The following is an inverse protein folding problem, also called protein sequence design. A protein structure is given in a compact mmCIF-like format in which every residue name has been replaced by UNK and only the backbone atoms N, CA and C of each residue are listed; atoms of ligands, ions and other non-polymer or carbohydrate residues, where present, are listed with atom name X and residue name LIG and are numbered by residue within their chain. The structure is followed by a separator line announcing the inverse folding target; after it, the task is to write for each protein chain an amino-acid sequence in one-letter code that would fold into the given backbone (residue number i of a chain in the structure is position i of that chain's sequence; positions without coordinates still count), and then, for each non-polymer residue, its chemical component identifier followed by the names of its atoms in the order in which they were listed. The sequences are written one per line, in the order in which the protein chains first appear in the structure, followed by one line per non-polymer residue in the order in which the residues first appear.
data_IF_083474813958
#
_entry.id   IF_083474813958
#
_cell.length_a   1.000
_cell.length_b   1.000
_cell.length_c   1.000
_cell.angle_alpha   90.00
_cell.angle_beta   90.00
_cell.angle_gamma   90.00
#
_symmetry.space_group_name_H-M   'P 1'
#
loop_
_entity.id
_entity.type
_entity.pdbx_description
1 polymer ?
#
# COMPACT_ATOMS: atom_id res chain seq x y z
N UNK A 1 -33.30 11.56 -15.29
CA UNK A 1 -32.24 10.45 -16.14
C UNK A 1 -30.75 11.03 -15.57
N UNK A 2 -30.00 10.53 -15.21
CA UNK A 2 -28.75 10.68 -14.84
C UNK A 2 -27.95 10.28 -16.62
N UNK A 3 -27.59 11.63 -17.04
CA UNK A 3 -26.82 11.29 -17.76
C UNK A 3 -25.51 10.25 -18.08
N UNK A 4 -25.71 8.90 -18.64
CA UNK A 4 -24.61 8.12 -19.06
C UNK A 4 -24.21 8.49 -19.76
N UNK A 5 -22.73 9.12 -19.33
CA UNK A 5 -21.82 9.48 -20.07
C UNK A 5 -20.86 8.34 -20.52
N UNK A 6 -20.53 8.17 -21.98
CA UNK A 6 -20.34 7.18 -22.35
C UNK A 6 -18.34 6.93 -22.05
N UNK A 7 -18.20 5.83 -21.52
CA UNK A 7 -16.72 6.12 -21.32
C UNK A 7 -16.08 5.25 -22.72
N UNK A 8 -14.54 6.54 -22.69
CA UNK A 8 -14.62 6.45 -24.04
C UNK A 8 -13.63 5.74 -24.05
N UNK A 9 -13.30 4.74 -25.39
CA UNK A 9 -12.40 3.47 -25.34
C UNK A 9 -11.12 3.84 -25.15
N UNK A 10 -10.30 3.35 -24.26
CA UNK A 10 -9.01 3.69 -23.47
C UNK A 10 -7.93 3.82 -24.37
N UNK A 11 -7.89 4.06 -25.57
CA UNK A 11 -6.43 4.27 -26.50
C UNK A 11 -7.05 5.66 -27.49
N UNK A 12 -8.16 6.43 -27.09
CA UNK A 12 -8.62 7.41 -28.35
C UNK A 12 -8.34 8.92 -27.42
N UNK A 13 -8.67 9.17 -26.04
CA UNK A 13 -8.58 10.25 -25.56
C UNK A 13 -7.82 10.82 -24.38
N UNK A 14 -6.09 10.74 -24.25
CA UNK A 14 -5.67 11.20 -23.60
C UNK A 14 -5.65 11.18 -22.67
N UNK A 15 -5.70 12.20 -21.79
CA UNK A 15 -5.49 12.52 -19.81
C UNK A 15 -6.84 12.45 -19.60
N UNK A 16 -8.03 12.36 -19.82
CA UNK A 16 -9.63 12.26 -19.94
C UNK A 16 -9.50 10.33 -19.71
N UNK A 17 -9.24 9.58 -20.16
CA UNK A 17 -9.62 7.96 -20.32
C UNK A 17 -10.17 7.58 -18.45
N UNK A 18 -9.34 8.08 -17.51
CA UNK A 18 -9.66 8.07 -16.46
C UNK A 18 -8.94 9.16 -14.94
N UNK A 19 -9.93 9.60 -14.39
CA UNK A 19 -9.41 10.13 -13.18
C UNK A 19 -9.24 9.39 -12.18
N UNK A 20 -7.85 9.78 -11.41
CA UNK A 20 -7.32 9.70 -10.33
C UNK A 20 -7.95 10.60 -9.24
N UNK A 21 -8.67 10.40 -7.98
CA UNK A 21 -8.92 10.83 -7.05
C UNK A 21 -7.77 12.07 -6.57
N UNK A 22 -6.71 12.39 -6.93
CA UNK A 22 -5.82 13.52 -6.86
C UNK A 22 -5.98 14.17 -7.95
N UNK A 23 -6.24 13.70 -9.28
CA UNK A 23 -7.08 14.70 -9.99
C UNK A 23 -7.99 15.20 -9.95
N UNK A 24 -9.09 14.75 -9.54
CA UNK A 24 -10.43 15.27 -9.44
C UNK A 24 -9.88 15.88 -8.23
N UNK A 25 -9.35 16.02 -6.85
CA UNK A 25 -8.76 16.86 -6.35
C UNK A 25 -8.30 18.85 -6.68
N UNK A 26 -7.48 18.23 -7.82
CA UNK A 26 -6.54 19.49 -8.15
C UNK A 26 -7.47 20.18 -9.48
N UNK A 27 -8.76 19.33 -9.68
CA UNK A 27 -9.16 20.26 -10.54
C UNK A 27 -10.66 20.98 -9.57
N UNK A 28 -10.95 20.10 -8.37
CA UNK A 28 -11.99 21.26 -7.93
C UNK A 28 -10.87 22.20 -6.84
N UNK A 29 -9.73 22.06 -7.01
CA UNK A 29 -9.18 22.79 -6.19
C UNK A 29 -8.63 24.26 -7.18
N UNK A 30 -7.92 23.99 -8.37
CA UNK A 30 -7.93 25.11 -9.32
C UNK A 30 -8.03 24.24 -10.69
N UNK A 31 -9.38 24.85 -11.26
CA UNK A 31 -9.35 23.73 -12.50
C UNK A 31 -8.15 24.54 -13.77
N UNK A 32 -7.98 25.32 -13.78
CA UNK A 32 -6.98 26.49 -14.48
C UNK A 32 -5.15 25.72 -14.60
N UNK A 33 -5.19 25.51 -13.36
CA UNK A 33 -3.84 24.91 -13.04
C UNK A 33 -3.91 23.35 -13.13
N UNK A 34 -4.89 22.68 -13.13
CA UNK A 34 -5.01 21.06 -13.48
C UNK A 34 -5.40 21.28 -15.04
N UNK A 35 -5.73 22.24 -15.97
CA UNK A 35 -5.84 22.60 -17.42
C UNK A 35 -4.21 22.38 -18.04
N UNK A 36 -3.81 23.54 -17.18
CA UNK A 36 -2.12 23.63 -17.69
C UNK A 36 -1.62 22.41 -17.36
N UNK A 37 -1.62 21.92 -16.54
CA UNK A 37 -0.84 20.48 -16.03
C UNK A 37 -1.15 19.29 -16.96
N UNK A 38 -2.32 18.90 -17.05
CA UNK A 38 -2.73 17.70 -17.73
C UNK A 38 -3.31 17.98 -18.67
N UNK A 39 -3.87 18.86 -19.57
CA UNK A 39 -4.31 19.40 -20.55
C UNK A 39 -3.23 19.69 -21.67
N UNK A 40 -2.93 20.78 -21.15
CA UNK A 40 -1.50 21.51 -21.71
C UNK A 40 0.00 21.00 -21.18
N UNK A 41 0.01 20.24 -20.49
CA UNK A 41 0.97 18.95 -20.00
C UNK A 41 2.58 20.07 -19.61
N UNK A 42 2.28 21.10 -19.29
CA UNK A 42 2.62 22.22 -18.66
C UNK A 42 2.99 21.56 -17.16
N UNK A 43 4.02 20.88 -17.23
CA UNK A 43 4.50 20.43 -16.00
C UNK A 43 5.32 21.35 -15.24
N UNK A 44 4.95 21.48 -13.86
CA UNK A 44 5.88 21.84 -12.74
C UNK A 44 7.40 21.63 -12.93
N UNK A 45 8.35 22.15 -11.90
CA UNK A 45 9.45 21.60 -11.96
C UNK A 45 9.54 20.18 -10.86
N UNK A 46 10.09 19.33 -11.08
CA UNK A 46 10.57 18.40 -10.52
C UNK A 46 11.53 18.44 -9.35
N UNK A 47 11.45 18.65 -8.20
CA UNK A 47 12.30 18.56 -6.78
C UNK A 47 12.41 17.72 -5.93
N UNK A 48 13.67 17.12 -5.82
CA UNK A 48 13.73 15.94 -4.88
C UNK A 48 12.90 15.23 -3.86
N UNK A 49 12.29 16.81 -2.95
CA UNK A 49 11.36 16.20 -2.26
C UNK A 49 10.00 15.29 -2.38
N UNK A 50 9.96 15.39 -3.93
CA UNK A 50 9.10 15.04 -4.65
C UNK A 50 8.85 13.25 -4.58
N UNK A 51 10.20 12.86 -4.81
CA UNK A 51 10.45 11.78 -5.02
C UNK A 51 11.09 11.17 -3.57
N UNK A 52 11.14 11.80 -2.67
CA UNK A 52 11.51 11.21 -1.56
C UNK A 52 10.06 10.51 -0.36
N UNK A 53 8.99 10.90 -1.01
CA UNK A 53 7.68 10.74 -0.81
C UNK A 53 7.96 9.08 -0.76
N UNK A 54 7.99 8.96 -2.13
CA UNK A 54 8.10 7.84 -3.25
C UNK A 54 9.21 6.81 -2.73
N UNK A 55 9.82 7.47 -2.14
CA UNK A 55 11.25 5.96 -2.03
C UNK A 55 10.73 5.60 -0.29
N UNK A 56 10.46 6.69 0.73
CA UNK A 56 9.88 6.04 1.63
C UNK A 56 8.52 5.09 1.73
N UNK A 57 7.68 5.65 0.94
CA UNK A 57 6.55 4.75 0.76
C UNK A 57 7.06 3.19 0.22
N UNK A 58 7.95 3.02 -0.94
CA UNK A 58 8.08 2.29 -1.65
C UNK A 58 8.86 1.39 -0.30
N UNK A 59 9.88 1.80 -0.04
CA UNK A 59 10.73 1.25 1.46
C UNK A 59 9.98 0.22 2.35
N UNK A 60 8.72 1.01 3.08
CA UNK A 60 8.09 0.80 3.76
C UNK A 60 6.83 -0.34 3.53
N UNK A 61 6.87 0.03 2.45
CA UNK A 61 5.54 -0.75 1.84
C UNK A 61 6.26 -2.64 1.75
N UNK A 62 7.59 -2.59 1.25
CA UNK A 62 8.77 -3.49 0.55
C UNK A 62 8.62 -4.69 2.25
N UNK A 63 9.26 -3.55 3.08
CA UNK A 63 9.34 -3.97 4.46
C UNK A 63 7.96 -5.00 4.88
N UNK A 64 6.90 -4.23 4.87
CA UNK A 64 5.59 -5.00 5.37
C UNK A 64 5.08 -6.34 4.10
N UNK A 65 5.64 -6.08 3.21
CA UNK A 65 5.56 -7.30 1.92
C UNK A 65 6.42 -8.41 2.68
N UNK A 66 7.42 -8.47 3.57
CA UNK A 66 7.93 -9.37 3.70
C UNK A 66 7.66 -10.09 4.83
N UNK A 67 7.64 -11.58 5.61
CA UNK A 67 7.56 -12.07 6.25
C UNK A 67 8.81 -12.30 7.51
N UNK A 68 8.65 -12.31 8.38
CA UNK A 68 9.86 -12.37 9.66
C UNK A 68 10.46 -13.73 9.41
N UNK A 69 9.25 -15.44 9.33
CA UNK A 69 9.56 -16.63 9.58
C UNK A 69 8.96 -16.91 8.11
N UNK A 70 9.30 -16.55 7.58
CA UNK A 70 9.04 -17.16 6.00
C UNK A 70 9.65 -16.79 4.62
N UNK A 71 10.69 -17.82 4.01
CA UNK A 71 11.00 -17.86 3.13
C UNK A 71 10.28 -18.42 2.15
N UNK A 72 10.78 -17.41 0.58
CA UNK A 72 10.25 -18.16 -0.83
C UNK A 72 11.48 -18.93 -1.17
N UNK A 73 10.96 -19.88 -1.41
CA UNK A 73 12.17 -20.81 -1.99
C UNK A 73 12.97 -20.11 -4.06
N UNK A 74 14.06 -20.34 -3.58
CA UNK A 74 14.81 -19.81 -5.18
C UNK A 74 14.56 -18.42 -5.04
N UNK A 75 14.14 -17.68 -4.42
CA UNK A 75 14.27 -16.10 -4.54
C UNK A 75 15.94 -15.82 -3.53
N UNK A 76 16.48 -14.89 -3.81
CA UNK A 76 17.68 -14.24 -3.22
C UNK A 76 17.57 -14.23 -1.27
N UNK A 77 17.87 -15.11 -0.38
CA UNK A 77 17.73 -15.97 0.79
C UNK A 77 17.17 -14.70 1.55
N UNK A 78 16.61 -13.76 1.39
CA UNK A 78 16.49 -12.06 2.23
C UNK A 78 15.17 -11.71 2.02
N UNK A 79 14.69 -11.78 0.78
CA UNK A 79 13.51 -11.27 -0.03
C UNK A 79 12.67 -11.32 -1.06
N UNK A 80 10.81 -11.53 -0.53
CA UNK A 80 10.30 -11.12 -0.91
C UNK A 80 10.34 -10.23 -2.31
N UNK A 81 11.19 -9.26 -2.50
CA UNK A 81 11.75 -8.35 -3.22
C UNK A 81 12.08 -8.60 -4.21
N UNK A 82 12.32 -9.69 -4.61
CA UNK A 82 13.16 -10.36 -5.83
C UNK A 82 11.82 -10.89 -6.73
N UNK A 83 10.91 -10.38 -6.78
CA UNK A 83 9.79 -10.07 -8.07
C UNK A 83 10.27 -9.11 -8.70
N UNK A 84 10.48 -9.56 -10.23
CA UNK A 84 10.59 -9.08 -11.77
C UNK A 84 9.91 -8.15 -11.31
N UNK A 85 9.90 -6.74 -11.42
CA UNK A 85 9.07 -5.60 -11.58
C UNK A 85 8.82 -5.18 -12.89
N UNK A 86 7.88 -4.98 -13.74
CA UNK A 86 7.68 -4.51 -14.72
C UNK A 86 8.20 -2.83 -14.84
N UNK A 87 7.93 -2.03 -16.24
CA UNK A 87 8.95 -0.88 -16.57
C UNK A 87 8.03 0.41 -15.34
N UNK A 88 6.54 -0.21 -15.21
CA UNK A 88 5.70 0.48 -14.49
C UNK A 88 5.94 0.51 -12.55
N UNK A 89 6.71 -0.58 -12.37
CA UNK A 89 7.23 -0.87 -11.03
C UNK A 89 6.21 -2.16 -10.34
N UNK A 90 5.46 -2.48 -11.47
CA UNK A 90 4.39 -3.49 -10.68
C UNK A 90 5.07 -4.69 -11.28
N UNK A 91 4.75 -6.14 -10.02
CA UNK A 91 5.09 -7.24 -10.41
C UNK A 91 5.04 -7.87 -11.81
N UNK A 92 5.59 -7.74 -12.59
CA UNK A 92 5.72 -8.33 -13.49
C UNK A 92 4.71 -9.76 -14.00
N UNK A 93 3.83 -10.44 -14.68
CA UNK A 93 2.55 -11.14 -15.02
C UNK A 93 3.57 -11.75 -15.66
N UNK A 94 4.31 -11.87 -16.52
CA UNK A 94 5.31 -12.02 -17.70
C UNK A 94 6.32 -13.23 -16.96
N UNK A 95 6.25 -12.85 -15.65
CA UNK A 95 7.85 -13.54 -14.72
C UNK A 95 7.25 -15.24 -14.91
N UNK A 96 6.43 -15.86 -14.70
CA UNK A 96 6.34 -16.72 -14.53
C UNK A 96 5.82 -17.46 -12.98
N UNK A 97 6.28 -16.37 -12.33
CA UNK A 97 6.13 -16.63 -10.92
C UNK A 97 4.87 -16.56 -10.19
N UNK A 98 4.23 -17.61 -10.85
CA UNK A 98 3.37 -18.23 -9.69
C UNK A 98 3.52 -18.45 -8.55
N UNK A 99 3.45 -18.04 -7.52
CA UNK A 99 4.16 -18.77 -5.97
C UNK A 99 3.37 -19.74 -5.93
N UNK A 100 3.35 -20.94 -6.22
CA UNK A 100 3.31 -22.37 -5.60
C UNK A 100 3.52 -22.18 -3.60
N UNK A 101 2.57 -22.70 -3.35
CA UNK A 101 2.54 -22.57 -1.84
C UNK A 101 3.42 -23.53 -1.01
N UNK A 102 4.05 -24.61 -2.16
CA UNK A 102 5.03 -25.75 -1.71
C UNK A 102 6.76 -24.74 -1.63
N UNK A 103 6.94 -23.83 -2.78
CA UNK A 103 7.64 -22.56 -2.75
C UNK A 103 7.65 -21.76 -0.96
N UNK A 104 6.89 -21.94 -0.11
CA UNK A 104 7.27 -21.30 1.05
C UNK A 104 7.50 -21.86 2.02
N UNK A 105 8.84 -21.32 2.98
CA UNK A 105 9.51 -22.24 3.48
C UNK A 105 9.74 -21.45 4.96
N UNK A 106 8.76 -22.14 5.80
CA UNK A 106 9.15 -21.56 7.00
C UNK A 106 10.18 -21.52 8.01
N UNK A 107 10.91 -20.81 8.62
CA UNK A 107 12.19 -20.83 9.06
C UNK A 107 11.74 -21.63 10.33
N UNK A 108 12.51 -22.25 11.22
CA UNK A 108 12.45 -22.32 12.41
C UNK A 108 12.18 -22.50 13.57
N UNK A 109 11.35 -22.50 13.91
CA UNK A 109 9.98 -21.52 15.17
C UNK A 109 11.13 -20.99 16.22
N UNK A 110 12.57 -21.65 16.61
CA UNK A 110 13.38 -20.80 17.26
C UNK A 110 13.94 -19.87 16.60
N UNK A 111 13.84 -19.49 15.14
CA UNK A 111 14.89 -18.51 14.39
C UNK A 111 13.30 -17.41 14.69
N UNK A 112 12.33 -17.29 14.73
CA UNK A 112 10.86 -16.69 14.83
C UNK A 112 11.40 -15.36 15.90
N UNK A 113 10.70 -14.28 15.78
CA UNK A 113 10.91 -13.20 16.35
C UNK A 113 10.02 -13.93 17.29
N UNK A 114 10.37 -13.53 18.82
CA UNK A 114 9.75 -14.22 20.28
C UNK A 114 8.79 -12.93 20.83
N UNK A 115 9.26 -11.89 20.46
CA UNK A 115 9.38 -10.23 21.25
C UNK A 115 8.77 -9.43 20.17
N UNK A 116 8.16 -8.26 20.61
CA UNK A 116 8.01 -6.50 19.88
C UNK A 116 9.13 -6.70 19.21
N UNK A 117 10.13 -6.48 20.45
CA UNK A 117 11.83 -5.46 20.32
C UNK A 117 12.42 -6.35 18.97
N UNK A 118 12.05 -7.92 18.75
CA UNK A 118 13.04 -8.62 18.18
C UNK A 118 12.46 -8.57 16.98
N UNK A 119 10.72 -8.36 16.63
CA UNK A 119 10.10 -8.35 15.61
C UNK A 119 10.39 -6.65 15.24
N UNK A 120 10.71 -5.67 16.26
CA UNK A 120 11.20 -4.40 15.51
C UNK A 120 12.31 -4.39 15.15
N UNK A 121 13.01 -5.00 15.43
CA UNK A 121 14.83 -4.89 15.02
C UNK A 121 14.84 -5.89 13.54
N UNK A 122 14.11 -6.92 13.66
CA UNK A 122 14.20 -7.90 12.22
C UNK A 122 13.20 -6.66 11.15
N UNK A 123 12.29 -6.04 11.50
CA UNK A 123 11.63 -4.72 11.03
C UNK A 123 12.56 -3.59 10.22
N UNK A 124 13.08 -3.15 11.03
CA UNK A 124 14.15 -2.28 11.10
C UNK A 124 15.53 -2.35 9.74
N UNK A 125 15.62 -3.66 10.14
CA UNK A 125 16.80 -4.47 9.42
C UNK A 125 16.53 -4.25 7.66
N UNK A 126 14.98 -4.68 7.89
CA UNK A 126 14.58 -4.71 6.20
C UNK A 126 14.53 -3.23 6.17
N UNK A 127 14.16 -2.29 6.82
CA UNK A 127 14.14 -0.83 6.06
C UNK A 127 15.34 -0.12 5.83
N UNK A 128 16.29 -0.43 6.68
CA UNK A 128 18.09 -0.69 6.06
C UNK A 128 18.61 -1.10 5.13
N UNK A 129 17.80 -2.04 4.56
CA UNK A 129 18.45 -2.34 3.39
C UNK A 129 17.25 -1.76 2.18
N UNK A 130 15.91 -1.74 2.32
CA UNK A 130 15.31 -1.07 1.15
C UNK A 130 15.38 0.49 1.12
N UNK A 131 15.32 1.21 2.04
CA UNK A 131 15.54 2.83 1.94
C UNK A 131 16.33 3.28 1.39
N UNK A 132 17.51 2.70 1.21
CA UNK A 132 18.99 3.09 0.20
C UNK A 132 18.70 2.55 -0.94
N UNK A 133 18.31 1.71 -1.57
CA UNK A 133 17.44 1.29 -3.04
C UNK A 133 16.58 1.97 -3.26
N UNK A 134 15.95 2.51 -2.24
CA UNK A 134 14.96 3.02 -3.10
C UNK A 134 15.02 4.65 -3.10
N UNK A 135 15.67 5.37 -2.35
CA UNK A 135 16.52 6.46 -2.71
C UNK A 135 17.57 6.32 -3.90
N UNK A 136 18.24 5.55 -4.13
CA UNK A 136 18.71 5.96 -5.03
C UNK A 136 17.95 5.18 -6.38
N UNK A 137 16.70 4.38 -6.30
CA UNK A 137 15.80 4.47 -7.62
C UNK A 137 15.40 5.91 -8.17
N UNK A 138 15.02 6.63 -7.11
CA UNK A 138 14.23 7.47 -7.01
C UNK A 138 15.36 8.63 -7.75
N UNK A 139 16.33 8.75 -7.21
CA UNK A 139 17.46 9.64 -7.39
C UNK A 139 17.76 9.70 -9.21
N UNK A 140 17.92 8.23 -9.87
CA UNK A 140 17.83 8.10 -10.77
C UNK A 140 16.78 8.62 -11.84
N UNK A 141 15.80 8.20 -11.24
CA UNK A 141 14.34 8.79 -11.92
C UNK A 141 14.71 10.06 -12.18
N UNK A 142 14.81 10.67 -10.79
CA UNK A 142 14.79 12.29 -10.70
C UNK A 142 16.15 13.50 -11.45
N UNK A 143 17.58 12.46 -11.86
CA UNK A 143 17.95 12.98 -12.69
C UNK A 143 18.00 12.69 -14.26
N UNK A 144 16.79 11.51 -14.85
CA UNK A 144 16.31 11.48 -15.52
C UNK A 144 15.24 12.77 -16.53
N UNK A 145 14.58 13.32 -15.53
CA UNK A 145 13.35 14.23 -15.74
C UNK A 145 14.22 15.77 -16.48
N UNK A 146 13.87 15.93 -17.76
CA UNK A 146 14.22 17.04 -18.19
C UNK A 146 13.95 18.56 -16.97
N UNK A 147 13.21 18.41 -15.98
CA UNK A 147 12.46 19.29 -15.61
C UNK A 147 12.94 19.33 -14.23
N UNK A 148 14.14 18.36 -13.92
CA UNK A 148 15.03 18.71 -12.55
C UNK A 148 15.27 19.74 -12.12
N UNK A 149 14.36 19.97 -10.53
CA UNK A 149 15.09 21.53 -10.04
C UNK A 149 15.76 21.27 -8.70
N UNK A 150 16.78 22.08 -8.34
CA UNK A 150 17.36 21.81 -6.97
C UNK A 150 18.59 20.58 -6.91
N UNK A 151 18.83 20.45 -5.85
CA UNK A 151 19.54 19.41 -5.88
C UNK A 151 19.54 18.05 -5.11
N UNK A 152 19.97 16.95 -5.22
CA UNK A 152 19.44 15.54 -4.73
C UNK A 152 20.88 15.45 -3.13
N UNK A 153 21.69 16.37 -3.25
CA UNK A 153 22.39 16.45 -1.94
C UNK A 153 21.21 16.76 -1.28
N UNK A 154 20.79 17.55 -1.29
CA UNK A 154 19.45 18.09 -0.01
C UNK A 154 18.55 17.24 0.64
N UNK A 155 18.48 15.90 0.04
CA UNK A 155 17.38 14.58 0.83
C UNK A 155 18.50 14.54 1.72
N UNK A 156 18.00 13.90 2.70
CA UNK A 156 18.46 13.64 4.26
C UNK A 156 17.90 12.53 4.50
N UNK A 157 19.23 11.31 4.06
CA UNK A 157 18.77 9.76 4.62
C UNK A 157 18.19 9.59 5.47
N UNK A 158 18.72 10.45 6.51
CA UNK A 158 18.26 9.98 8.14
C UNK A 158 17.01 10.56 8.69
N UNK A 159 16.84 11.47 8.05
CA UNK A 159 15.30 12.03 7.64
C UNK A 159 13.88 10.88 7.34
N UNK A 160 14.18 10.63 6.46
CA UNK A 160 13.78 9.46 5.92
C UNK A 160 13.68 8.26 6.32
N UNK A 161 14.95 7.34 7.18
CA UNK A 161 14.67 6.28 8.28
C UNK A 161 14.13 6.58 8.87
N UNK A 162 14.40 7.90 9.79
CA UNK A 162 13.09 8.47 11.03
C UNK A 162 11.49 8.07 10.66
N UNK A 163 11.19 8.69 8.97
CA UNK A 163 9.70 8.60 8.36
C UNK A 163 9.41 7.12 8.40
N UNK A 164 10.00 6.18 8.10
CA UNK A 164 9.91 4.55 7.79
C UNK A 164 9.75 3.89 9.53
N UNK A 165 10.24 4.28 9.89
CA UNK A 165 10.49 3.98 11.77
C UNK A 165 9.17 4.32 12.32
N UNK A 166 8.61 5.60 11.80
CA UNK A 166 7.72 5.92 12.19
C UNK A 166 6.21 5.33 11.56
N UNK A 167 6.56 4.62 10.46
CA UNK A 167 5.23 4.01 9.66
C UNK A 167 5.44 2.57 10.50
N UNK A 168 6.62 2.32 10.77
CA UNK A 168 7.25 0.79 11.27
C UNK A 168 6.36 0.65 13.10
N UNK A 169 6.36 1.70 13.42
CA UNK A 169 5.75 1.78 15.00
C UNK A 169 4.37 2.04 14.87
N UNK A 170 3.42 2.64 13.70
CA UNK A 170 2.10 2.30 13.36
C UNK A 170 1.68 1.13 13.13
N UNK A 171 2.37 0.47 12.33
CA UNK A 171 2.35 -0.81 12.14
C UNK A 171 2.52 -1.86 13.04
N UNK A 172 3.44 -1.83 13.68
CA UNK A 172 3.61 -2.70 14.78
C UNK A 172 2.43 -2.57 16.32
N UNK A 173 1.44 -1.66 16.41
CA UNK A 173 0.36 -0.98 17.12
C UNK A 173 -0.73 -2.19 16.41
N UNK A 174 -0.92 -2.20 15.04
CA UNK A 174 -1.76 -3.02 14.86
C UNK A 174 -1.71 -4.27 14.79
N UNK A 175 0.12 -5.03 15.11
CA UNK A 175 0.13 -6.29 15.18
C UNK A 175 -0.16 -6.80 16.89
N UNK A 176 0.54 -5.66 17.62
CA UNK A 176 -0.09 -5.75 18.62
C UNK A 176 -1.42 -6.17 19.27
N UNK A 177 -2.28 -5.42 18.59
CA UNK A 177 -3.96 -5.36 18.88
C UNK A 177 -4.35 -6.78 18.56
N UNK A 178 -3.76 -6.94 17.56
CA UNK A 178 -4.00 -8.48 16.73
C UNK A 178 -3.59 -9.30 17.87
N UNK A 179 -2.80 -9.36 18.32
CA UNK A 179 -1.74 -10.22 19.37
C UNK A 179 -2.80 -10.24 20.40
N UNK A 180 -3.26 -9.49 21.19
CA UNK A 180 -4.28 -8.88 22.27
C UNK A 180 -5.62 -9.09 21.57
N UNK A 181 -6.01 -9.24 20.84
CA UNK A 181 -7.27 -9.64 20.21
C UNK A 181 -7.31 -11.01 20.23
N UNK A 182 -6.17 -11.60 20.09
CA UNK A 182 -6.02 -13.23 20.21
C UNK A 182 -6.07 -13.75 18.53
N UNK A 183 -5.89 -12.92 17.49
CA UNK A 183 -5.82 -13.15 16.49
C UNK A 183 -6.98 -12.50 15.23
N UNK A 184 -7.86 -12.24 16.09
CA UNK A 184 -9.45 -11.72 15.83
C UNK A 184 -10.08 -12.80 14.80
N UNK A 185 -11.51 -12.67 14.40
CA UNK A 185 -12.30 -13.51 14.26
C UNK A 185 -11.26 -13.61 12.58
N UNK A 186 -10.36 -13.29 12.01
CA UNK A 186 -9.64 -14.12 10.26
C UNK A 186 -8.69 -14.98 11.18
N UNK A 187 -8.38 -15.38 12.00
CA UNK A 187 -7.38 -16.50 12.53
C UNK A 187 -7.47 -17.81 12.31
N UNK A 188 -8.44 -18.36 12.24
CA UNK A 188 -8.87 -19.23 12.15
C UNK A 188 -8.94 -19.53 10.18
N UNK A 189 -9.62 -18.89 9.48
CA UNK A 189 -9.32 -19.11 8.23
C UNK A 189 -8.10 -18.37 7.63
N UNK A 190 -7.28 -17.90 8.35
CA UNK A 190 -5.66 -17.25 8.18
C UNK A 190 -4.95 -18.73 8.16
N UNK A 191 -4.96 -19.30 9.78
CA UNK A 191 -4.16 -20.87 10.27
C UNK A 191 -4.75 -22.13 8.76
N UNK A 192 -5.74 -21.96 8.20
CA UNK A 192 -6.36 -22.85 7.01
C UNK A 192 -5.80 -22.60 5.79
N UNK A 193 -5.24 -21.81 5.27
CA UNK A 193 -4.71 -21.05 4.36
C UNK A 193 -6.15 -20.58 3.53
N UNK A 194 -7.11 -20.39 4.40
CA UNK A 194 -8.41 -19.49 3.25
C UNK A 194 -8.18 -18.04 3.12
N UNK A 195 -7.25 -17.33 3.48
CA UNK A 195 -7.40 -15.84 3.54
C UNK A 195 -6.18 -15.75 2.48
N UNK A 196 -6.35 -15.16 1.79
CA UNK A 196 -5.41 -14.38 0.46
C UNK A 196 -4.21 -13.99 0.95
N UNK A 197 -3.00 -14.67 0.49
CA UNK A 197 -1.83 -14.67 1.57
C UNK A 197 -0.90 -13.92 -0.08
N UNK A 198 -0.18 -12.56 1.17
CA UNK A 198 0.74 -11.78 0.39
C UNK A 198 2.10 -12.30 -0.10
N UNK A 199 3.19 -11.76 -1.09
CA UNK A 199 2.65 -11.27 -2.13
C UNK A 199 1.60 -12.25 -2.97
N UNK A 200 0.66 -12.26 -3.70
CA UNK A 200 0.13 -12.84 -4.80
C UNK A 200 1.05 -11.62 -6.12
N UNK A 201 1.42 -12.58 -7.15
CA UNK A 201 2.27 -12.05 -8.14
C UNK A 201 1.56 -11.24 -8.93
N UNK A 202 0.49 -11.88 -9.39
CA UNK A 202 -1.41 -12.04 -10.40
C UNK A 202 -2.25 -11.42 -9.88
N UNK A 203 -2.00 -10.64 -8.16
CA UNK A 203 -3.50 -10.28 -7.96
C UNK A 203 -4.46 -10.78 -7.59
N UNK A 204 -4.22 -12.27 -7.82
CA UNK A 204 -5.13 -13.33 -7.23
C UNK A 204 -5.01 -13.75 -5.90
N UNK A 205 -6.63 -13.99 -5.03
CA UNK A 205 -6.57 -14.81 -3.79
C UNK A 205 -5.39 -16.05 -3.79
N UNK A 206 -4.51 -15.76 -3.01
CA UNK A 206 -3.71 -16.79 -2.96
C UNK A 206 -4.45 -18.00 -1.86
N UNK A 207 -4.84 -19.39 -2.46
CA UNK A 207 -4.81 -20.33 -1.66
C UNK A 207 -3.88 -21.59 -0.96
N UNK A 208 -3.48 -20.97 -0.20
CA UNK A 208 -2.32 -22.07 0.80
C UNK A 208 -3.59 -23.64 0.74
N UNK A 209 -2.83 -24.60 0.36
CA UNK A 209 -3.97 -25.77 0.46
C UNK A 209 -3.36 -26.20 1.72
N UNK A 210 -4.58 -26.59 2.48
CA UNK A 210 -4.81 -27.21 4.18
C UNK A 210 -4.71 -26.44 5.53
N UNK A 211 -3.19 -25.80 5.57
CA UNK A 211 -3.01 -25.13 6.47
C UNK A 211 -1.64 -24.13 5.86
N UNK A 212 -1.68 -23.25 6.53
CA UNK A 212 -0.71 -22.03 6.75
C UNK A 212 0.58 -22.59 6.98
N UNK A 213 1.61 -22.13 6.19
CA UNK A 213 3.01 -23.15 6.84
C UNK A 213 3.41 -22.91 8.47
N UNK A 214 3.45 -21.29 8.69
CA UNK A 214 3.54 -20.36 10.16
C UNK A 214 2.23 -20.77 11.25
N UNK A 215 1.26 -21.56 10.54
CA UNK A 215 -0.12 -21.78 11.69
C UNK A 215 0.96 -22.72 12.70
N UNK A 216 0.20 -22.06 14.00
CA UNK A 216 0.62 -23.21 15.15
C UNK A 216 -0.42 -23.36 15.91
N UNK A 217 -0.30 -24.11 16.82
CA UNK A 217 -1.55 -24.62 17.78
C UNK A 217 -1.45 -23.95 19.27
N UNK A 218 -3.03 -23.96 19.38
CA UNK A 218 -2.99 -23.19 20.60
C UNK A 218 -3.05 -21.46 20.25
N UNK A 219 -2.49 -20.94 21.27
CA UNK A 219 -2.81 -19.00 21.72
C UNK A 219 -2.01 -18.78 20.18
N UNK A 220 -2.59 -17.75 19.83
CA UNK A 220 -1.81 -16.97 18.60
C UNK A 220 -0.36 -16.93 18.96
N UNK A 221 0.40 -16.55 18.17
CA UNK A 221 1.59 -15.99 18.64
C UNK A 221 1.81 -14.67 17.93
N UNK A 222 3.10 -14.18 18.27
CA UNK A 222 3.34 -13.33 17.67
C UNK A 222 3.81 -12.55 16.09
N UNK A 223 3.90 -13.84 15.57
CA UNK A 223 4.50 -14.23 13.87
C UNK A 223 3.08 -14.66 13.45
N UNK A 224 1.74 -15.00 13.84
CA UNK A 224 1.13 -15.50 13.30
C UNK A 224 0.25 -13.85 13.24
N UNK A 225 0.43 -13.03 14.87
CA UNK A 225 -0.31 -12.16 14.85
C UNK A 225 0.02 -10.62 13.25
N UNK A 226 1.68 -10.95 13.49
CA UNK A 226 2.06 -10.18 12.82
C UNK A 226 1.54 -10.28 11.07
N UNK A 227 1.25 -11.51 10.91
CA UNK A 227 1.10 -12.07 9.40
C UNK A 227 -0.27 -11.79 9.21
N UNK A 228 -0.95 -11.93 9.85
CA UNK A 228 -2.40 -11.41 10.22
C UNK A 228 -2.97 -10.27 10.32
N UNK A 229 -2.22 -9.21 11.24
CA UNK A 229 -2.50 -7.71 11.43
C UNK A 229 -1.82 -6.99 9.60
N UNK A 230 -0.78 -8.00 8.92
CA UNK A 230 -0.26 -7.18 7.63
C UNK A 230 -0.81 -6.90 7.02
N UNK A 231 -0.97 -5.53 6.20
CA UNK A 231 -1.98 -5.08 5.58
C UNK A 231 -2.14 -5.43 3.82
N UNK A 232 -3.28 -5.49 3.41
CA UNK A 232 -3.48 -6.05 2.42
C UNK A 232 -2.97 -4.92 0.92
N UNK A 233 -1.73 -5.26 0.24
CA UNK A 233 -1.37 -5.46 -0.90
C UNK A 233 -1.89 -5.54 -2.11
N UNK A 234 -2.97 -6.46 -2.18
CA UNK A 234 -3.71 -7.31 -3.34
C UNK A 234 -5.27 -7.26 -2.82
N UNK A 235 -6.04 -6.46 -3.58
CA UNK A 235 -7.95 -6.77 -3.39
C UNK A 235 -7.94 -7.90 -4.55
N UNK A 236 -8.15 -8.70 -4.00
CA UNK A 236 -8.89 -10.27 -4.89
C UNK A 236 -9.80 -9.43 -6.00
N UNK A 237 -10.67 -8.47 -5.53
CA UNK A 237 -11.84 -8.03 -6.00
C UNK A 237 -11.45 -6.65 -7.25
N UNK A 238 -10.37 -6.02 -6.88
CA UNK A 238 -9.79 -5.05 -7.93
C UNK A 238 -9.47 -5.33 -9.37
N UNK A 239 -8.71 -6.67 -9.35
CA UNK A 239 -8.53 -7.36 -10.62
C UNK A 239 -7.03 -6.51 -10.85
N UNK A 240 -6.24 -5.63 -9.80
CA UNK A 240 -5.28 -5.72 -10.43
C UNK A 240 -4.30 -5.84 -8.92
N UNK A 241 -3.07 -6.14 -9.24
CA UNK A 241 -2.00 -5.82 -8.03
C UNK A 241 -1.99 -4.40 -7.60
N UNK A 242 -1.02 -4.45 -6.36
CA UNK A 242 -1.26 -3.23 -5.72
C UNK A 242 -2.20 -2.29 -5.22
N UNK A 243 -3.75 -2.97 -5.22
CA UNK A 243 -4.89 -2.58 -4.64
C UNK A 243 -5.41 -1.47 -5.57
N UNK A 244 -5.32 -1.17 -6.81
CA UNK A 244 -5.94 -0.38 -7.67
C UNK A 244 -7.11 -0.75 -7.41
N UNK A 245 -8.17 0.72 -7.75
CA UNK A 245 -9.44 0.16 -7.47
C UNK A 245 -10.22 1.01 -9.17
N UNK A 246 -10.64 0.82 -9.65
CA UNK A 246 -11.57 1.09 -10.81
C UNK A 246 -12.74 1.27 -10.69
N UNK A 247 -13.21 2.27 -11.10
CA UNK A 247 -15.10 2.27 -10.80
C UNK A 247 -15.38 1.54 -12.43
N UNK A 248 -16.25 0.75 -11.80
CA UNK A 248 -17.17 -0.18 -13.03
C UNK A 248 -17.57 0.13 -13.88
N UNK A 249 -18.09 1.55 -13.71
CA UNK A 249 -19.50 1.88 -14.42
C UNK A 249 -18.54 3.61 -15.26
N UNK A 250 -17.87 4.10 -14.53
CA UNK A 250 -17.33 5.64 -15.24
C UNK A 250 -15.66 5.74 -14.68
N UNK A 251 -15.43 6.80 -15.75
CA UNK A 251 -13.96 7.18 -15.70
C UNK A 251 -12.60 7.52 -14.82
N UNK A 252 -13.11 6.68 -13.25
CA UNK A 252 -12.71 6.89 -11.84
C UNK A 252 -11.86 6.13 -11.68
N UNK A 253 -10.51 6.13 -11.37
CA UNK A 253 -10.06 5.00 -10.50
C UNK A 253 -9.24 5.54 -9.18
N UNK A 254 -8.84 4.79 -8.22
CA UNK A 254 -7.99 5.44 -7.58
C UNK A 254 -6.71 3.82 -7.15
N UNK A 255 -6.02 4.30 -6.34
CA UNK A 255 -4.53 3.56 -5.58
C UNK A 255 -4.44 3.84 -4.10
N UNK A 256 -4.64 2.65 -3.59
CA UNK A 256 -4.85 2.69 -1.67
C UNK A 256 -3.31 2.05 -1.28
N UNK A 257 -2.64 3.00 -0.50
CA UNK A 257 -1.69 2.89 0.13
C UNK A 257 -1.26 1.86 0.97
N UNK A 258 -2.53 1.72 1.65
CA UNK A 258 -2.68 0.35 2.96
C UNK A 258 -4.17 0.17 3.10
N UNK A 259 -4.57 -1.12 3.40
CA UNK A 259 -5.55 -1.43 3.63
C UNK A 259 -5.68 -2.87 4.63
N UNK A 260 -5.70 -2.47 5.66
CA UNK A 260 -5.86 -3.61 6.85
C UNK A 260 -7.40 -3.88 7.10
N UNK A 261 -7.31 -5.39 7.09
CA UNK A 261 -8.73 -5.90 7.13
C UNK A 261 -8.55 -7.33 8.35
N UNK A 262 -7.64 -7.27 9.76
CA UNK A 262 -7.58 -8.29 9.77
C UNK A 262 -8.64 -8.64 11.26
N UNK A 263 -9.20 -7.58 11.74
CA UNK A 263 -10.40 -7.11 12.82
C UNK A 263 -11.82 -7.46 12.37
N UNK A 264 -12.15 -7.99 11.57
CA UNK A 264 -13.18 -7.72 10.59
C UNK A 264 -13.77 -6.06 9.52
N UNK A 265 -12.78 -5.66 9.83
CA UNK A 265 -13.09 -3.88 9.63
C UNK A 265 -11.64 -3.84 8.74
N UNK A 266 -12.96 -2.92 7.69
CA UNK A 266 -11.78 -2.14 6.50
C UNK A 266 -11.32 -1.03 7.16
N UNK A 267 -10.14 -0.76 7.40
CA UNK A 267 -9.05 0.39 7.43
C UNK A 267 -8.38 0.95 6.06
N UNK A 268 -8.82 2.00 5.37
CA UNK A 268 -7.58 2.48 4.24
C UNK A 268 -6.85 3.56 4.90
N UNK A 269 -5.62 3.59 4.79
CA UNK A 269 -4.68 4.34 5.20
C UNK A 269 -3.67 4.89 4.26
N UNK A 270 -4.05 5.86 3.62
CA UNK A 270 -2.78 7.42 2.85
C UNK A 270 -1.58 7.44 3.99
N UNK A 271 -0.61 7.04 2.88
CA UNK A 271 0.65 7.34 3.59
C UNK A 271 0.91 8.90 2.92
N UNK A 272 1.79 9.69 4.19
CA UNK A 272 2.23 10.79 3.50
C UNK A 272 3.14 11.00 4.41
N UNK A 273 5.02 11.23 3.53
CA UNK A 273 5.80 11.77 3.99
C UNK A 273 6.70 12.51 4.71
N UNK A 274 5.39 13.89 4.78
CA UNK A 274 5.26 14.98 5.17
C UNK A 274 6.10 14.99 6.38
N UNK A 275 6.58 16.57 6.01
CA UNK A 275 7.39 16.78 7.76
C UNK A 275 6.68 18.52 7.95
N UNK A 276 6.19 18.95 6.80
CA UNK A 276 5.21 20.10 7.30
C UNK A 276 4.69 20.51 8.83
N UNK A 277 4.63 21.43 9.03
CA UNK A 277 4.35 21.50 10.43
C UNK A 277 2.96 22.24 10.78
N UNK A 278 2.13 22.14 9.32
CA UNK A 278 0.63 22.44 8.50
C UNK A 278 -0.16 21.25 8.46
N UNK A 279 -1.01 21.25 9.07
CA UNK A 279 -2.81 20.59 8.64
C UNK A 279 -2.61 20.57 7.44
N UNK A 280 -2.41 20.09 6.11
CA UNK A 280 -3.03 20.00 5.20
C UNK A 280 -4.26 18.62 4.52
N UNK A 281 -4.08 18.00 5.60
CA UNK A 281 -5.40 17.04 5.92
C UNK A 281 -6.92 17.32 5.19
N UNK A 282 -6.90 18.91 4.71
CA UNK A 282 -8.32 19.29 3.99
C UNK A 282 -8.32 19.03 2.73
N UNK A 283 -7.01 18.98 2.12
CA UNK A 283 -6.47 18.62 0.90
C UNK A 283 -6.81 17.01 0.28
N UNK A 284 -6.22 16.15 1.39
CA UNK A 284 -6.54 14.78 1.22
C UNK A 284 -7.93 14.22 1.68
N UNK A 285 -8.85 15.00 2.75
CA UNK A 285 -10.28 14.60 2.89
C UNK A 285 -11.05 13.44 1.54
N UNK A 286 -10.91 14.49 1.00
CA UNK A 286 -11.86 14.59 -0.27
C UNK A 286 -11.15 12.59 -1.44
N UNK A 287 -9.79 13.04 -1.34
CA UNK A 287 -9.48 11.89 -1.97
C UNK A 287 -9.18 10.89 -1.28
N UNK A 288 -9.61 10.55 0.29
CA UNK A 288 -9.85 9.54 1.15
C UNK A 288 -11.56 8.79 0.89
N UNK A 289 -12.46 9.94 0.82
CA UNK A 289 -13.72 9.79 0.95
C UNK A 289 -14.20 9.01 -0.76
N UNK A 290 -13.38 9.66 -1.76
CA UNK A 290 -13.21 8.89 -3.19
C UNK A 290 -13.08 7.42 -3.05
N UNK A 291 -11.92 7.30 -2.02
CA UNK A 291 -11.46 5.37 -1.99
C UNK A 291 -12.46 4.99 -1.06
N UNK A 292 -12.95 5.28 -0.20
CA UNK A 292 -14.27 4.41 0.24
C UNK A 292 -15.23 3.92 -0.68
N UNK A 293 -15.81 5.20 -1.18
CA UNK A 293 -16.62 5.26 -2.84
C UNK A 293 -16.00 3.74 -3.46
N UNK A 294 -14.99 3.62 -4.01
CA UNK A 294 -14.11 3.12 -4.63
C UNK A 294 -14.26 1.74 -4.43
N UNK A 295 -13.85 1.31 -2.95
CA UNK A 295 -13.97 -0.07 -2.22
C UNK A 295 -15.66 0.05 -2.64
N UNK A 296 -16.53 0.62 -2.09
CA UNK A 296 -17.67 0.19 -1.64
C UNK A 296 -18.45 -0.30 -3.23
N UNK A 297 -18.14 0.55 -4.44
CA UNK A 297 -18.28 -0.22 -5.42
C UNK A 297 -17.83 -1.15 -6.67
N UNK A 298 -16.46 -1.25 -5.91
CA UNK A 298 -15.55 -2.31 -6.43
C UNK A 298 -16.06 -3.79 -5.83
N UNK A 299 -16.48 -3.54 -4.38
CA UNK A 299 -17.18 -4.91 -3.83
C UNK A 299 -18.45 -4.50 -3.57
N UNK A 300 -19.10 -4.77 -5.20
CA UNK A 300 -20.53 -5.02 -5.12
C UNK A 300 -21.37 -3.90 -4.42
N UNK A 301 -21.03 -3.15 -3.95
CA UNK A 301 -21.87 -2.18 -3.07
C UNK A 301 -22.18 -3.01 -1.19
N UNK A 302 -21.75 -4.21 -1.53
CA UNK A 302 -22.19 -4.62 -0.44
C UNK A 302 -20.34 -4.89 1.34
N UNK A 303 -19.92 -4.25 0.86
CA UNK A 303 -18.95 -3.84 1.66
C UNK A 303 -18.15 -2.57 2.42
N UNK A 304 -18.18 -2.24 3.16
CA UNK A 304 -18.25 -0.68 3.70
C UNK A 304 -16.83 -0.80 4.05
N UNK A 305 -15.91 0.51 3.89
CA UNK A 305 -14.89 1.14 4.76
C UNK A 305 -15.12 1.15 6.36
N UNK A 306 -14.52 1.17 7.16
CA UNK A 306 -15.25 1.21 8.53
C UNK A 306 -14.12 2.45 9.18
N UNK A 307 -12.79 2.61 8.88
CA UNK A 307 -11.69 3.49 9.27
C UNK A 307 -11.33 4.21 8.05
N UNK A 308 -11.16 5.51 7.64
CA UNK A 308 -10.06 6.38 6.78
C UNK A 308 -9.00 6.63 7.53
N UNK A 309 -8.00 6.84 7.61
CA UNK A 309 -6.59 7.08 8.10
C UNK A 309 -5.21 8.17 7.36
N UNK A 310 -4.93 8.85 7.93
CA UNK A 310 -3.48 9.41 7.01
C UNK A 310 -2.76 9.29 8.36
N UNK A 311 -1.71 8.58 7.53
CA UNK A 311 -0.26 8.30 8.11
C UNK A 311 0.63 9.67 8.16
N UNK A 312 1.02 10.06 8.73
CA UNK A 312 1.55 11.46 8.69
C UNK A 312 2.95 11.02 9.45
N UNK A 313 3.78 10.40 8.70
CA UNK A 313 5.20 9.77 8.56
C UNK A 313 6.02 10.61 8.80
N UNK A 314 6.43 11.84 8.50
CA UNK A 314 7.28 12.57 9.18
C UNK A 314 6.88 13.53 10.24
N UNK A 315 5.68 13.73 10.92
CA UNK A 315 5.03 14.22 11.94
C UNK A 315 4.95 13.05 13.03
N UNK A 316 4.92 11.46 13.16
CA UNK A 316 4.59 10.64 13.92
C UNK A 316 2.90 10.71 14.48
N UNK A 317 1.89 11.17 13.60
CA UNK A 317 0.91 11.25 14.06
C UNK A 317 -0.36 10.77 12.57
N UNK A 318 -1.47 9.98 13.30
CA UNK A 318 -2.06 9.71 12.53
C UNK A 318 -3.83 10.45 12.92
N UNK A 319 -4.06 10.74 11.50
CA UNK A 319 -4.69 11.46 11.48
C UNK A 319 -6.38 10.70 11.13
N UNK A 320 -7.84 10.54 11.72
CA UNK A 320 -9.09 9.72 11.70
C UNK A 320 -9.70 10.73 10.31
N UNK A 321 -9.83 10.29 9.31
CA UNK A 321 -11.20 10.83 8.59
C UNK A 321 -12.55 10.54 8.53
N UNK A 322 -13.49 11.46 8.47
CA UNK A 322 -14.94 10.72 8.66
C UNK A 322 -15.17 9.75 6.85
N UNK A 323 -15.75 8.73 7.13
CA UNK A 323 -16.09 7.93 6.37
C UNK A 323 -17.43 8.47 5.67
N UNK A 324 -17.57 8.42 4.90
CA UNK A 324 -18.76 8.79 3.93
C UNK A 324 -19.79 7.77 4.37
N UNK A 325 -21.03 8.18 4.10
CA UNK A 325 -22.48 7.30 3.97
C UNK A 325 -22.90 6.46 2.95
N UNK A 326 -23.52 5.55 2.94
CA UNK A 326 -24.29 5.04 1.89
C UNK A 326 -24.50 6.45 0.70
N UNK A 327 -25.64 6.91 1.11
CA UNK A 327 -26.45 8.06 1.02
C UNK A 327 -25.26 9.55 -0.04
N UNK A 328 -23.73 9.47 0.59
CA UNK A 328 -23.16 10.47 0.61
C UNK A 328 -22.22 9.72 -0.86
N UNK A 329 -21.67 8.59 -1.16
CA UNK A 329 -21.37 7.95 -2.28
C UNK A 329 -22.41 7.43 -3.06
N UNK A 330 -23.90 7.39 -3.11
CA UNK A 330 -24.57 7.00 -4.67
C UNK A 330 -24.89 8.55 -5.22
#
# INVERSE_FOLDING_TARGET
MPVRLAVPEVDSIGPFNRLSASQVNAYTTCPRLWYYEKVRRFKMPQIPVLFVGRAVEEAFCRMLQESPALLVAGAAADTLSNIPLDDSGVPSRDSGATWPADRLLPLPVNQWPSTMDTLRDWAKQRLETHLPLALHAMEIEWEKDERKAGQWSSVDPERCMSMCLNGLEMNLAEGERCLEAKGGPELDAWRLGKRPYWPSPDGRAYEIPLRHPLAQEGAVTLVEAWEIARPWFVDPNAGKFAMNAIHPEHWFQGEYDLVYRWDGRINIVDLKASVGAGDRSGNYVEQLRMYAMLWWVTHNREEQVDALQIWYLGANAIKQIEVPTVAEME
#
